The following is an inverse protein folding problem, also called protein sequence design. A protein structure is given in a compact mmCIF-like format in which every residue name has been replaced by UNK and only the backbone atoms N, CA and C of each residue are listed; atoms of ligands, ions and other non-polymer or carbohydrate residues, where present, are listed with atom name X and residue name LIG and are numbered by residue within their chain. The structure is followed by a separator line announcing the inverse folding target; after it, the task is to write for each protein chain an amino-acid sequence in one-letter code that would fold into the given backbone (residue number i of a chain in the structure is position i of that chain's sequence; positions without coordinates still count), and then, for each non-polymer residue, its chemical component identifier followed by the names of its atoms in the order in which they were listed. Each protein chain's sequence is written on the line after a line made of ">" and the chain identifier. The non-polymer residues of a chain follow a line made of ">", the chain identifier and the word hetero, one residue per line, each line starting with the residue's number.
data_IF_789525671835
#
_entry.id   IF_789525671835
#
_cell.length_a   1.000
_cell.length_b   1.000
_cell.length_c   1.000
_cell.angle_alpha   90.00
_cell.angle_beta   90.00
_cell.angle_gamma   90.00
#
_symmetry.space_group_name_H-M   'P 1'
#
loop_
_entity.id
_entity.type
_entity.pdbx_description
1 polymer ?
#
# COMPACT_ATOMS: atom_id res chain seq x y z
N UNK A 1 -48.45 -26.87 13.28
CA UNK A 1 -48.11 -26.56 11.68
C UNK A 1 -46.92 -26.29 11.39
N UNK A 2 -46.54 -26.77 10.10
CA UNK A 2 -44.92 -26.62 9.79
C UNK A 2 -45.13 -25.66 8.37
N UNK A 3 -44.02 -24.81 8.29
CA UNK A 3 -43.49 -24.46 6.65
C UNK A 3 -43.92 -22.87 6.75
N UNK A 4 -42.37 -22.32 6.17
CA UNK A 4 -43.08 -20.90 6.33
C UNK A 4 -41.78 -19.95 6.09
N UNK A 5 -40.34 -20.40 5.95
CA UNK A 5 -39.19 -19.39 6.03
C UNK A 5 -38.13 -20.55 5.49
N UNK A 6 -37.61 -20.49 3.86
CA UNK A 6 -36.83 -21.64 3.64
C UNK A 6 -36.96 -20.77 1.80
N UNK A 7 -37.77 -20.04 1.44
CA UNK A 7 -37.61 -19.89 -0.40
C UNK A 7 -37.07 -18.95 -0.74
N UNK A 8 -35.94 -17.77 0.05
CA UNK A 8 -35.39 -16.93 -1.18
C UNK A 8 -34.05 -16.53 -0.61
N UNK A 9 -33.31 -17.70 -0.47
CA UNK A 9 -31.71 -18.01 -0.86
C UNK A 9 -31.44 -18.81 -2.26
N UNK A 10 -30.61 -18.29 -2.95
CA UNK A 10 -29.99 -18.55 -4.31
C UNK A 10 -29.71 -19.92 -3.78
N UNK A 11 -29.63 -21.12 -3.43
CA UNK A 11 -28.93 -22.45 -3.79
C UNK A 11 -27.77 -22.68 -4.38
N UNK A 12 -26.43 -22.67 -3.88
CA UNK A 12 -25.30 -22.25 -3.89
C UNK A 12 -25.11 -23.75 -5.21
N UNK A 13 -25.62 -24.83 -5.20
CA UNK A 13 -25.53 -25.69 -5.91
C UNK A 13 -25.73 -25.38 -7.68
N UNK A 14 -27.15 -25.15 -7.17
CA UNK A 14 -27.65 -24.69 -8.63
C UNK A 14 -27.15 -23.23 -9.72
N UNK A 15 -26.78 -22.52 -9.03
CA UNK A 15 -25.86 -21.56 -9.30
C UNK A 15 -24.72 -22.52 -9.63
N UNK A 16 -24.08 -22.96 -8.85
CA UNK A 16 -22.23 -23.99 -9.50
C UNK A 16 -23.30 -24.28 -10.98
N UNK A 17 -24.21 -25.41 -11.08
CA UNK A 17 -24.37 -25.65 -12.50
C UNK A 17 -24.99 -24.92 -13.48
N UNK A 18 -25.18 -23.79 -13.13
CA UNK A 18 -25.48 -23.20 -14.28
C UNK A 18 -24.14 -22.18 -14.76
N UNK A 19 -23.05 -21.74 -14.06
CA UNK A 19 -21.92 -21.19 -14.48
C UNK A 19 -20.91 -22.45 -14.78
N UNK A 20 -21.18 -23.16 -14.94
CA UNK A 20 -20.47 -24.47 -15.19
C UNK A 20 -20.64 -25.16 -16.54
N UNK A 21 -21.95 -25.08 -17.07
CA UNK A 21 -22.28 -24.16 -18.55
C UNK A 21 -23.01 -23.70 -19.48
N UNK A 22 -21.90 -23.25 -20.53
CA UNK A 22 -21.57 -22.32 -21.55
C UNK A 22 -23.46 -22.14 -22.05
N UNK A 23 -23.81 -23.09 -22.43
CA UNK A 23 -25.30 -22.95 -23.31
C UNK A 23 -26.31 -22.31 -21.80
N UNK A 24 -26.08 -22.41 -21.04
CA UNK A 24 -27.14 -21.86 -19.77
C UNK A 24 -26.87 -20.75 -19.45
N UNK A 25 -25.00 -20.94 -19.88
CA UNK A 25 -24.94 -19.02 -19.03
C UNK A 25 -25.26 -18.34 -20.83
N UNK A 26 -25.31 -18.76 -21.59
CA UNK A 26 -25.84 -17.75 -23.03
C UNK A 26 -26.96 -17.54 -23.03
N UNK A 27 -28.27 -18.81 -22.27
CA UNK A 27 -29.44 -18.40 -22.43
C UNK A 27 -29.37 -16.64 -21.38
N UNK A 28 -29.17 -17.05 -19.79
CA UNK A 28 -29.03 -15.79 -19.67
C UNK A 28 -28.84 -14.86 -19.65
N UNK A 29 -27.44 -14.88 -20.52
CA UNK A 29 -27.48 -13.46 -20.74
C UNK A 29 -28.07 -12.95 -22.00
N UNK A 30 -28.73 -14.03 -22.96
CA UNK A 30 -29.73 -13.50 -24.01
C UNK A 30 -31.08 -12.75 -23.69
N UNK A 31 -31.54 -13.76 -22.55
CA UNK A 31 -32.90 -13.51 -22.06
C UNK A 31 -32.74 -11.91 -21.42
N UNK A 32 -31.29 -12.10 -20.35
CA UNK A 32 -31.02 -10.78 -19.65
C UNK A 32 -30.87 -9.09 -20.83
N UNK A 33 -30.05 -9.25 -22.42
CA UNK A 33 -29.50 -8.26 -22.63
C UNK A 33 -31.09 -7.83 -24.20
N UNK A 34 -31.71 -8.90 -24.47
CA UNK A 34 -32.50 -8.43 -25.21
C UNK A 34 -34.26 -8.93 -25.21
N UNK A 35 -34.10 -9.54 -23.62
CA UNK A 35 -35.63 -9.47 -23.35
C UNK A 35 -36.04 -11.16 -23.30
N UNK A 36 -37.79 -10.94 -23.29
CA UNK A 36 -38.47 -12.04 -23.52
C UNK A 36 -38.42 -12.80 -24.97
N UNK A 37 -37.70 -13.63 -25.12
CA UNK A 37 -37.66 -15.01 -26.32
C UNK A 37 -38.00 -16.23 -26.58
N UNK A 38 -39.01 -16.16 -28.05
CA UNK A 38 -39.30 -17.74 -28.17
C UNK A 38 -38.19 -19.02 -28.20
N UNK A 39 -38.63 -19.93 -27.90
CA UNK A 39 -37.64 -21.28 -28.10
C UNK A 39 -37.29 -21.06 -29.40
N UNK A 40 -38.22 -20.87 -30.78
CA UNK A 40 -37.55 -21.03 -32.14
C UNK A 40 -36.17 -19.74 -32.35
N UNK A 41 -36.51 -18.37 -31.35
CA UNK A 41 -35.42 -17.49 -31.37
C UNK A 41 -34.12 -17.94 -30.35
N UNK A 42 -34.44 -18.76 -29.51
CA UNK A 42 -33.50 -18.95 -28.61
C UNK A 42 -32.24 -20.08 -29.24
N UNK A 43 -33.23 -21.18 -29.92
CA UNK A 43 -32.58 -22.33 -30.43
C UNK A 43 -31.75 -21.55 -31.96
N UNK A 44 -32.52 -20.60 -32.34
CA UNK A 44 -31.48 -20.14 -33.64
C UNK A 44 -30.79 -19.72 -32.97
N UNK A 45 -30.66 -18.91 -32.21
CA UNK A 45 -29.32 -17.62 -31.52
C UNK A 45 -28.24 -18.97 -30.56
N UNK A 46 -28.96 -19.85 -30.14
CA UNK A 46 -28.01 -20.60 -29.42
C UNK A 46 -27.26 -22.10 -30.47
N UNK A 47 -27.76 -22.29 -31.80
CA UNK A 47 -27.21 -23.04 -32.66
C UNK A 47 -27.55 -24.62 -32.02
N UNK A 48 -28.12 -24.94 -30.99
CA UNK A 48 -28.37 -26.64 -30.10
C UNK A 48 -29.19 -27.13 -30.98
N UNK A 49 -29.57 -28.58 -30.93
CA UNK A 49 -30.81 -29.11 -30.85
C UNK A 49 -32.13 -28.88 -30.45
N UNK A 50 -32.88 -29.66 -30.58
CA UNK A 50 -34.44 -29.34 -30.05
C UNK A 50 -34.01 -29.59 -28.22
N UNK A 51 -33.95 -31.16 -28.31
CA UNK A 51 -33.43 -31.54 -27.00
C UNK A 51 -32.73 -31.50 -26.46
N UNK A 52 -31.47 -30.91 -26.72
CA UNK A 52 -30.33 -30.33 -26.06
C UNK A 52 -31.07 -29.19 -25.37
N UNK A 53 -31.60 -28.08 -26.11
CA UNK A 53 -32.51 -26.90 -25.48
C UNK A 53 -33.53 -26.82 -24.46
N UNK A 54 -34.32 -28.32 -24.74
CA UNK A 54 -35.47 -28.60 -23.44
C UNK A 54 -34.31 -28.69 -22.27
N UNK A 55 -33.31 -29.16 -22.53
CA UNK A 55 -32.68 -30.08 -20.98
C UNK A 55 -31.71 -28.72 -20.62
N UNK A 56 -31.37 -27.93 -21.52
CA UNK A 56 -30.86 -26.31 -20.35
C UNK A 56 -31.42 -25.75 -19.87
N UNK A 57 -33.08 -25.66 -20.49
CA UNK A 57 -34.33 -24.84 -19.69
C UNK A 57 -34.74 -25.48 -18.83
N UNK A 58 -34.60 -26.71 -18.80
CA UNK A 58 -35.08 -27.78 -17.65
C UNK A 58 -33.84 -27.37 -16.48
N UNK A 59 -32.67 -27.49 -16.74
CA UNK A 59 -31.65 -27.06 -15.66
C UNK A 59 -31.59 -26.04 -15.51
N UNK A 60 -32.66 -24.44 -15.53
CA UNK A 60 -32.66 -23.26 -15.65
C UNK A 60 -34.04 -23.17 -14.87
N UNK A 61 -34.66 -23.76 -14.50
CA UNK A 61 -36.25 -23.84 -13.35
C UNK A 61 -35.98 -23.32 -12.35
N UNK A 62 -36.64 -21.99 -12.06
CA UNK A 62 -36.36 -20.67 -11.20
C UNK A 62 -35.53 -19.57 -11.31
N UNK A 63 -34.70 -19.95 -12.70
CA UNK A 63 -33.99 -18.88 -13.06
C UNK A 63 -34.46 -17.69 -14.55
N UNK A 64 -35.19 -18.79 -15.48
CA UNK A 64 -35.91 -18.60 -16.50
C UNK A 64 -37.33 -19.09 -16.33
N UNK A 65 -38.27 -18.34 -16.59
CA UNK A 65 -39.76 -18.47 -16.67
C UNK A 65 -39.94 -17.99 -17.85
N UNK A 66 -41.81 -18.45 -18.24
CA UNK A 66 -42.43 -18.28 -19.44
C UNK A 66 -43.64 -16.81 -19.24
N UNK A 67 -43.46 -15.91 -19.84
CA UNK A 67 -44.56 -14.97 -20.03
C UNK A 67 -45.72 -15.40 -20.48
N UNK A 68 -46.65 -14.40 -20.52
CA UNK A 68 -48.28 -14.82 -21.34
C UNK A 68 -48.39 -15.06 -22.42
N UNK A 69 -47.49 -14.51 -23.58
CA UNK A 69 -46.92 -15.26 -24.74
C UNK A 69 -46.47 -16.67 -24.73
N UNK A 70 -46.14 -16.72 -23.73
CA UNK A 70 -45.21 -18.57 -23.75
C UNK A 70 -43.61 -18.36 -24.26
N UNK A 71 -43.34 -16.68 -24.21
CA UNK A 71 -41.65 -16.61 -24.61
C UNK A 71 -41.14 -16.81 -22.92
N UNK A 72 -40.19 -17.04 -23.22
CA UNK A 72 -39.03 -17.21 -22.05
C UNK A 72 -38.35 -15.80 -21.28
N UNK A 73 -38.09 -15.86 -19.76
CA UNK A 73 -37.65 -14.58 -19.76
C UNK A 73 -37.23 -14.94 -18.84
N UNK A 74 -36.14 -14.03 -18.08
CA UNK A 74 -35.42 -14.09 -16.63
C UNK A 74 -36.45 -13.75 -15.19
N UNK A 75 -36.38 -14.69 -14.64
CA UNK A 75 -37.00 -14.58 -13.34
C UNK A 75 -36.19 -13.62 -12.24
N UNK A 76 -36.61 -12.78 -11.51
CA UNK A 76 -35.91 -11.95 -10.42
C UNK A 76 -34.39 -12.96 -10.10
N UNK A 77 -34.50 -13.79 -9.59
CA UNK A 77 -33.28 -15.01 -9.32
C UNK A 77 -32.52 -14.81 -10.58
N UNK A 78 -32.72 -15.06 -11.83
CA UNK A 78 -32.21 -14.58 -13.26
C UNK A 78 -31.37 -13.89 -13.41
N UNK A 79 -32.01 -12.67 -12.80
CA UNK A 79 -31.77 -11.18 -13.30
C UNK A 79 -30.08 -11.53 -12.00
N UNK A 80 -30.71 -11.33 -11.08
CA UNK A 80 -29.34 -11.46 -9.78
C UNK A 80 -27.79 -12.45 -10.37
N UNK A 81 -28.16 -13.51 -10.99
CA UNK A 81 -27.47 -14.68 -11.36
C UNK A 81 -26.92 -14.04 -12.79
N UNK A 82 -27.42 -13.33 -13.74
CA UNK A 82 -26.24 -12.45 -14.56
C UNK A 82 -25.94 -11.57 -14.31
N UNK A 83 -26.13 -10.71 -13.27
CA UNK A 83 -25.33 -9.67 -12.48
C UNK A 83 -23.85 -10.43 -11.83
N UNK A 84 -24.03 -11.20 -10.97
CA UNK A 84 -22.92 -11.85 -10.23
C UNK A 84 -22.12 -12.87 -11.96
N UNK A 85 -22.70 -13.08 -12.52
CA UNK A 85 -21.80 -13.36 -14.05
C UNK A 85 -21.18 -12.54 -14.24
N UNK A 86 -21.76 -10.62 -14.71
CA UNK A 86 -21.14 -10.45 -15.52
C UNK A 86 -19.90 -9.50 -14.18
N UNK A 87 -19.93 -9.65 -12.85
CA UNK A 87 -19.18 -9.15 -11.87
C UNK A 87 -17.96 -9.89 -11.21
N UNK A 88 -18.12 -11.00 -11.93
CA UNK A 88 -17.35 -12.14 -11.82
C UNK A 88 -16.36 -12.17 -13.29
N UNK A 89 -17.04 -11.83 -14.39
CA UNK A 89 -16.04 -11.94 -15.39
C UNK A 89 -15.04 -10.80 -15.64
N UNK A 90 -15.75 -9.50 -15.20
CA UNK A 90 -15.10 -8.30 -15.27
C UNK A 90 -13.63 -8.26 -13.90
N UNK A 91 -14.45 -9.05 -12.76
CA UNK A 91 -13.41 -9.52 -11.81
C UNK A 91 -11.97 -9.98 -12.27
N UNK A 92 -12.43 -11.01 -13.00
CA UNK A 92 -11.34 -12.04 -13.82
C UNK A 92 -10.92 -11.87 -14.68
N UNK A 93 -11.59 -10.54 -15.85
CA UNK A 93 -11.04 -10.04 -16.46
C UNK A 93 -10.04 -8.67 -16.20
N UNK A 94 -10.13 -7.99 -14.80
CA UNK A 94 -9.25 -7.17 -14.21
C UNK A 94 -7.90 -8.02 -13.49
N UNK A 95 -8.46 -9.41 -13.29
CA UNK A 95 -7.03 -10.13 -12.74
C UNK A 95 -6.40 -10.73 -13.95
N UNK A 96 -6.88 -10.85 -14.55
CA UNK A 96 -5.95 -11.39 -16.22
C UNK A 96 -5.53 -10.30 -17.30
N UNK A 97 -6.29 -8.92 -16.91
CA UNK A 97 -5.42 -8.02 -17.47
C UNK A 97 -3.97 -7.80 -17.47
N UNK A 98 -3.25 -7.94 -17.88
CA UNK A 98 -1.82 -7.90 -17.62
C UNK A 98 -1.20 -6.28 -17.70
N UNK A 99 -0.83 -6.66 -16.39
CA UNK A 99 -0.38 -4.83 -15.85
C UNK A 99 0.37 -4.69 -16.91
N UNK A 100 0.24 -3.18 -17.52
CA UNK A 100 1.05 -2.54 -18.56
C UNK A 100 2.64 -2.91 -18.22
N UNK A 101 3.19 -3.01 -19.24
CA UNK A 101 4.61 -3.22 -19.20
C UNK A 101 5.22 -2.14 -18.50
N UNK A 102 4.90 -0.34 -18.54
CA UNK A 102 5.53 -0.19 -17.72
C UNK A 102 5.30 -0.07 -15.94
N UNK A 103 3.99 -0.59 -15.97
CA UNK A 103 4.06 -0.86 -14.62
C UNK A 103 4.54 -2.19 -13.74
N UNK A 104 5.12 -3.07 -15.06
CA UNK A 104 5.74 -3.81 -14.62
C UNK A 104 7.32 -3.58 -14.53
N UNK A 105 8.18 -3.03 -15.30
CA UNK A 105 9.03 -2.25 -15.20
C UNK A 105 9.53 -1.47 -13.87
N UNK A 106 8.55 -0.71 -13.62
CA UNK A 106 8.74 0.18 -12.32
C UNK A 106 8.76 -0.64 -11.06
N UNK A 107 7.72 -1.73 -11.20
CA UNK A 107 7.70 -2.73 -10.24
C UNK A 107 9.06 -3.28 -9.37
N UNK A 108 9.66 -3.94 -11.19
CA UNK A 108 10.86 -4.92 -10.92
C UNK A 108 12.00 -3.64 -11.21
N UNK A 109 11.97 -2.72 -11.37
CA UNK A 109 13.59 -2.01 -11.46
C UNK A 109 13.88 -0.68 -10.23
N UNK A 110 12.49 0.31 -10.28
CA UNK A 110 12.68 1.08 -9.16
C UNK A 110 11.77 0.33 -7.88
N UNK A 111 10.46 -0.22 -7.55
CA UNK A 111 10.13 -0.74 -6.66
C UNK A 111 10.90 -1.26 -5.64
N UNK A 112 12.18 -2.38 -6.53
CA UNK A 112 12.46 -3.45 -5.74
C UNK A 112 13.99 -2.55 -4.95
N UNK A 113 14.69 -1.52 -6.13
CA UNK A 113 15.76 -1.23 -5.60
C UNK A 113 15.65 -0.39 -4.48
N UNK A 114 14.54 0.87 -4.74
CA UNK A 114 14.33 1.84 -3.72
C UNK A 114 13.73 1.31 -2.30
N UNK A 115 12.86 0.07 -1.92
CA UNK A 115 12.35 -0.25 -1.28
C UNK A 115 12.84 -2.18 -1.04
N UNK A 116 13.94 -2.65 -0.94
CA UNK A 116 14.68 -3.70 -1.07
C UNK A 116 13.80 -4.61 0.67
N UNK A 117 12.97 -5.19 0.28
CA UNK A 117 11.76 -5.75 1.59
C UNK A 117 12.82 -7.25 1.83
N UNK A 118 13.70 -7.41 0.95
CA UNK A 118 14.56 -8.58 1.81
C UNK A 118 15.07 -8.03 2.68
N UNK A 119 15.86 -6.71 2.74
CA UNK A 119 16.83 -6.45 4.21
C UNK A 119 16.30 -6.23 5.40
N UNK A 120 14.31 -6.45 5.02
CA UNK A 120 13.79 -6.17 6.52
C UNK A 120 12.96 -7.53 7.23
N UNK A 121 13.32 -8.51 5.99
CA UNK A 121 12.91 -9.79 6.43
C UNK A 121 13.47 -10.86 7.86
N UNK A 122 15.12 -10.66 7.84
CA UNK A 122 15.83 -10.90 8.70
C UNK A 122 15.32 -10.56 10.42
N UNK A 123 15.51 -9.48 10.40
CA UNK A 123 14.45 -8.47 11.38
C UNK A 123 13.15 -8.52 12.31
N UNK A 124 12.56 -9.08 10.66
CA UNK A 124 11.19 -9.51 11.20
C UNK A 124 10.77 -10.97 12.22
N UNK A 125 11.90 -11.80 11.51
CA UNK A 125 12.00 -13.24 12.34
C UNK A 125 12.77 -13.55 13.86
N UNK A 126 13.87 -12.35 13.72
CA UNK A 126 14.28 -12.76 14.90
C UNK A 126 14.70 -11.51 15.59
N UNK A 127 13.81 -10.94 16.95
CA UNK A 127 13.92 -10.18 17.56
C UNK A 127 15.06 -9.50 18.10
N UNK A 128 15.94 -10.35 18.63
CA UNK A 128 16.99 -10.05 19.04
C UNK A 128 17.83 -8.87 17.92
N UNK A 129 18.30 -9.86 17.17
CA UNK A 129 18.33 -9.24 15.66
C UNK A 129 17.89 -7.76 15.49
N UNK A 130 16.56 -7.72 15.38
CA UNK A 130 15.95 -6.55 16.02
C UNK A 130 16.52 -5.14 16.55
N UNK A 131 16.20 -5.84 17.76
CA UNK A 131 16.97 -5.26 19.08
C UNK A 131 18.22 -4.52 18.59
N UNK A 132 19.72 -5.67 18.89
CA UNK A 132 20.28 -4.99 18.09
C UNK A 132 20.69 -3.94 16.83
N UNK A 133 20.04 -4.13 15.81
CA UNK A 133 19.75 -3.43 14.98
C UNK A 133 19.67 -2.11 14.88
N UNK A 134 18.17 -1.99 16.19
CA UNK A 134 17.62 -0.68 16.50
C UNK A 134 18.95 -0.34 17.76
N UNK A 135 19.68 -0.53 18.20
CA UNK A 135 20.57 0.29 19.05
C UNK A 135 21.71 0.46 18.03
N UNK A 136 22.36 -0.23 17.07
CA UNK A 136 23.18 0.01 16.40
C UNK A 136 22.99 1.25 15.31
N UNK A 137 21.96 1.18 15.08
CA UNK A 137 21.50 2.74 13.80
C UNK A 137 21.16 3.49 15.01
N UNK A 138 20.59 3.65 16.15
CA UNK A 138 20.74 5.09 17.13
C UNK A 138 21.82 5.70 17.39
N UNK A 139 22.76 4.58 17.81
CA UNK A 139 24.81 4.96 18.20
C UNK A 139 24.90 5.66 16.87
N UNK A 140 24.87 5.28 16.11
CA UNK A 140 25.63 5.21 14.60
C UNK A 140 24.74 6.86 14.11
N UNK A 141 23.31 7.11 14.56
CA UNK A 141 22.41 8.45 14.63
C UNK A 141 23.09 9.55 15.06
N UNK A 142 22.83 9.00 16.70
CA UNK A 142 23.50 10.09 17.63
C UNK A 142 25.15 10.43 17.45
N UNK A 143 25.93 9.52 16.96
CA UNK A 143 27.49 9.55 16.52
C UNK A 143 27.60 10.91 15.67
N UNK A 144 26.99 10.11 14.30
CA UNK A 144 26.80 10.77 12.98
C UNK A 144 26.19 12.67 13.58
N UNK A 145 25.33 12.76 13.82
CA UNK A 145 24.76 13.89 14.75
C UNK A 145 25.86 14.88 15.50
N UNK A 146 26.12 14.35 16.75
CA UNK A 146 27.23 15.01 16.89
C UNK A 146 28.79 15.49 16.18
N UNK A 147 29.14 14.78 15.61
CA UNK A 147 30.30 14.73 14.93
C UNK A 147 29.50 15.76 13.88
N UNK A 148 28.94 16.06 12.99
CA UNK A 148 28.45 16.86 11.87
C UNK A 148 27.74 18.31 12.42
N UNK A 149 27.26 18.19 13.71
CA UNK A 149 26.19 19.48 14.23
C UNK A 149 24.94 19.51 13.39
N UNK A 150 24.23 18.90 12.25
CA UNK A 150 23.26 18.69 11.34
C UNK A 150 22.71 18.56 12.09
N UNK A 151 21.65 19.09 12.87
CA UNK A 151 20.17 18.64 13.14
C UNK A 151 19.45 17.63 11.98
N UNK A 152 18.67 17.17 12.76
CA UNK A 152 17.54 15.86 11.83
C UNK A 152 16.15 15.85 12.43
N UNK A 153 15.21 16.37 11.48
CA UNK A 153 13.96 16.78 12.05
C UNK A 153 13.31 15.68 11.14
N UNK A 154 12.75 15.08 11.41
CA UNK A 154 11.98 13.56 11.26
C UNK A 154 13.10 12.57 9.79
N UNK A 155 12.62 13.47 8.58
CA UNK A 155 13.42 12.59 7.51
C UNK A 155 14.42 13.78 6.75
N UNK A 156 14.20 15.10 7.32
CA UNK A 156 15.15 16.74 6.98
C UNK A 156 16.44 16.56 7.77
N UNK A 157 16.78 16.72 7.31
CA UNK A 157 18.48 17.39 7.59
C UNK A 157 18.61 18.70 7.11
N UNK A 158 18.37 19.96 8.36
CA UNK A 158 18.54 20.72 7.95
C UNK A 158 20.82 21.25 7.48
N UNK A 159 20.87 21.76 6.58
CA UNK A 159 21.99 22.05 5.64
C UNK A 159 22.89 22.76 6.55
N UNK A 160 22.50 23.71 7.60
CA UNK A 160 23.18 25.02 8.57
C UNK A 160 23.16 23.83 10.10
N UNK A 161 24.67 23.98 10.26
CA UNK A 161 25.30 23.25 11.17
C UNK A 161 24.93 24.42 12.21
N UNK A 162 24.26 23.62 13.68
CA UNK A 162 23.72 24.53 15.05
C UNK A 162 25.41 24.53 15.82
N UNK A 163 25.39 25.53 15.56
CA UNK A 163 26.58 25.86 16.35
C UNK A 163 26.81 27.05 17.78
N UNK A 164 25.28 27.48 17.76
CA UNK A 164 24.79 28.62 18.81
C UNK A 164 24.01 28.14 19.79
N UNK A 165 24.07 28.38 20.88
CA UNK A 165 22.96 27.49 21.87
C UNK A 165 21.50 28.09 21.23
N UNK A 166 20.25 27.44 21.06
CA UNK A 166 19.21 27.85 21.27
C UNK A 166 18.41 27.42 22.52
N UNK A 167 17.37 28.75 22.76
CA UNK A 167 16.64 28.89 23.91
C UNK A 167 15.14 27.32 23.30
N UNK A 168 15.26 26.66 24.10
CA UNK A 168 13.70 26.41 24.54
C UNK A 168 13.20 26.35 25.30
N UNK A 169 12.04 27.03 25.38
CA UNK A 169 11.56 26.85 26.48
C UNK A 169 11.58 28.17 27.56
N UNK A 170 12.74 28.88 27.61
CA UNK A 170 13.50 29.48 28.48
C UNK A 170 14.41 29.01 29.25
N UNK A 171 15.02 27.46 28.98
CA UNK A 171 16.13 27.16 29.22
C UNK A 171 17.43 26.74 27.91
N UNK A 172 18.08 27.54 28.32
CA UNK A 172 19.30 27.36 27.71
C UNK A 172 20.29 26.06 27.58
N UNK A 173 19.83 25.21 26.75
CA UNK A 173 20.66 24.16 26.52
C UNK A 173 22.37 24.30 25.97
N UNK A 174 23.10 23.58 26.30
CA UNK A 174 24.20 23.28 25.27
C UNK A 174 23.77 22.62 24.07
N UNK A 175 24.34 22.55 23.14
CA UNK A 175 24.34 22.60 21.65
C UNK A 175 24.15 20.96 21.61
N UNK A 176 25.30 20.03 22.18
CA UNK A 176 25.53 18.78 22.08
C UNK A 176 23.74 18.18 22.72
N UNK A 177 23.60 18.47 23.68
CA UNK A 177 22.30 18.58 24.47
C UNK A 177 21.53 18.24 23.35
N UNK A 178 20.94 19.30 23.04
CA UNK A 178 19.76 20.00 21.89
C UNK A 178 19.80 18.94 20.98
N UNK A 179 21.22 19.20 20.12
CA UNK A 179 21.01 17.69 18.78
C UNK A 179 20.54 16.55 19.53
N UNK A 180 21.01 15.88 20.74
CA UNK A 180 20.82 14.67 20.79
C UNK A 180 19.17 14.57 21.12
N UNK A 181 18.90 15.69 21.77
CA UNK A 181 17.71 15.81 22.18
C UNK A 181 16.33 16.02 21.23
N UNK A 182 16.73 16.65 20.22
CA UNK A 182 15.89 17.09 18.65
C UNK A 182 15.80 15.26 17.96
N UNK A 183 17.20 14.85 18.01
CA UNK A 183 17.49 13.55 17.37
C UNK A 183 15.92 12.34 17.59
N UNK A 184 16.44 12.86 19.32
CA UNK A 184 15.59 11.24 20.10
C UNK A 184 14.36 11.92 19.93
N UNK A 185 13.62 13.14 19.49
CA UNK A 185 12.22 13.49 19.47
C UNK A 185 12.04 13.47 18.29
N UNK A 186 12.84 13.54 17.53
CA UNK A 186 12.74 13.22 15.76
C UNK A 186 12.08 11.60 15.52
N UNK A 187 12.66 10.94 16.24
CA UNK A 187 12.48 9.47 16.13
C UNK A 187 11.57 8.59 16.88
N UNK A 188 11.61 8.84 17.82
CA UNK A 188 10.22 9.01 18.86
C UNK A 188 8.65 9.39 18.05
N UNK A 189 8.86 10.47 17.59
CA UNK A 189 7.84 10.91 16.91
C UNK A 189 7.55 10.45 15.33
N UNK A 190 8.77 9.96 14.66
CA UNK A 190 9.01 9.80 13.58
C UNK A 190 7.83 8.19 13.31
N UNK A 191 8.47 7.44 14.56
CA UNK A 191 8.12 6.15 14.72
C UNK A 191 6.43 5.81 15.47
N UNK A 192 6.02 7.08 15.85
CA UNK A 192 4.32 7.16 16.76
C UNK A 192 3.84 7.33 15.40
N UNK A 193 3.70 8.15 14.66
CA UNK A 193 3.25 8.59 13.42
C UNK A 193 2.88 7.67 12.34
N UNK A 194 4.34 6.62 12.59
CA UNK A 194 4.11 5.62 11.67
C UNK A 194 3.22 4.88 12.18
N UNK A 195 3.37 4.26 13.29
CA UNK A 195 2.55 3.24 14.32
C UNK A 195 1.08 3.63 13.77
N UNK A 196 0.67 5.23 13.87
CA UNK A 196 -0.91 5.06 14.21
C UNK A 196 -0.95 5.59 12.85
N UNK A 197 -0.58 5.92 11.55
CA UNK A 197 -0.64 5.65 10.95
C UNK A 197 -1.31 4.46 10.12
N UNK A 198 -0.20 3.43 10.24
CA UNK A 198 -0.44 2.02 10.23
C UNK A 198 -1.40 1.27 10.92
N UNK A 199 -1.54 1.94 12.01
CA UNK A 199 -3.08 1.38 13.21
C UNK A 199 -4.25 1.97 12.28
N UNK A 200 -4.79 2.94 11.53
CA UNK A 200 -5.45 3.77 10.82
C UNK A 200 -5.69 2.86 10.14
N UNK A 201 -4.53 2.60 9.26
CA UNK A 201 -4.88 1.54 7.69
C UNK A 201 -5.29 0.38 7.91
N UNK A 202 -4.46 -0.55 8.67
CA UNK A 202 -4.17 -1.88 8.80
C UNK A 202 -5.28 -2.40 10.28
N UNK A 203 -5.88 -1.27 11.40
CA UNK A 203 -6.74 -2.26 12.74
C UNK A 203 -5.91 -3.15 13.03
N UNK A 204 -4.76 -3.45 13.07
CA UNK A 204 -4.43 -4.55 13.48
C UNK A 204 -3.03 -4.11 14.40
N UNK A 205 -2.88 -5.24 15.60
CA UNK A 205 -1.78 -5.00 16.86
C UNK A 205 -0.51 -4.97 16.05
N UNK A 206 0.26 -4.14 16.23
CA UNK A 206 1.83 -3.54 15.44
C UNK A 206 2.54 -4.09 16.93
N UNK A 207 3.81 -4.82 16.04
CA UNK A 207 5.01 -4.85 16.44
C UNK A 207 5.87 -4.00 16.93
N UNK A 208 5.67 -2.93 18.02
CA UNK A 208 6.15 -1.73 18.02
C UNK A 208 7.80 -1.50 17.56
N UNK A 209 8.12 -2.58 18.81
CA UNK A 209 10.15 -2.89 18.01
C UNK A 209 10.36 -3.02 16.82
N UNK A 210 9.62 -3.74 16.01
CA UNK A 210 10.27 -4.07 14.50
C UNK A 210 9.95 -3.08 13.99
N UNK A 211 9.28 -1.73 14.32
CA UNK A 211 8.72 -0.73 13.86
C UNK A 211 9.80 0.22 13.94
N UNK A 212 10.04 -0.03 14.97
CA UNK A 212 11.03 1.48 15.50
C UNK A 212 12.35 1.05 14.63
N UNK A 213 12.82 -0.24 14.87
CA UNK A 213 13.76 -0.83 13.99
C UNK A 213 13.83 -0.42 12.90
N UNK A 214 12.47 -0.43 11.70
CA UNK A 214 12.58 0.10 10.48
C UNK A 214 12.40 1.32 10.50
N UNK A 215 12.41 2.20 11.35
CA UNK A 215 12.24 3.20 11.10
C UNK A 215 13.50 3.66 11.32
N UNK A 216 14.32 3.38 12.33
CA UNK A 216 15.90 3.62 12.56
C UNK A 216 17.11 3.61 11.49
N UNK A 217 16.83 2.15 11.33
CA UNK A 217 17.21 1.67 9.59
C UNK A 217 16.68 2.49 8.49
N UNK A 218 16.01 3.17 8.32
CA UNK A 218 15.45 3.92 6.97
C UNK A 218 15.96 5.31 6.68
N UNK A 219 16.25 5.68 8.24
CA UNK A 219 17.30 7.00 7.93
C UNK A 219 19.16 6.79 8.24
N UNK A 220 19.23 5.61 7.96
CA UNK A 220 20.55 4.99 7.94
C UNK A 220 21.23 5.92 6.29
N UNK A 221 20.44 6.28 5.50
CA UNK A 221 20.88 7.40 3.93
C UNK A 221 21.22 8.39 4.64
N UNK A 222 20.30 9.03 5.09
CA UNK A 222 20.09 10.76 5.91
C UNK A 222 21.39 10.61 6.79
N UNK A 223 22.19 9.67 7.88
CA UNK A 223 23.21 9.55 8.22
C UNK A 223 24.17 9.38 7.24
N UNK A 224 24.20 8.93 5.84
CA UNK A 224 25.16 8.83 4.97
C UNK A 224 25.30 10.34 4.39
N UNK A 225 24.37 10.87 4.12
CA UNK A 225 24.49 12.61 3.51
C UNK A 225 25.10 13.40 4.66
N UNK A 226 24.62 12.80 6.01
CA UNK A 226 25.29 14.02 7.18
C UNK A 226 26.78 13.81 7.15
N UNK A 227 27.36 12.82 6.91
CA UNK A 227 28.64 12.89 6.67
C UNK A 227 29.10 13.13 5.47
N UNK A 228 28.97 13.41 4.49
CA UNK A 228 29.19 13.13 3.09
C UNK A 228 29.34 15.21 2.99
N UNK A 229 27.68 15.82 3.87
CA UNK A 229 28.45 17.11 4.31
C UNK A 229 29.48 17.73 4.66
N UNK A 230 29.96 16.78 5.93
CA UNK A 230 30.84 17.57 6.77
C UNK A 230 32.00 17.08 5.93
N UNK A 231 32.32 16.14 5.32
CA UNK A 231 33.68 15.92 4.75
C UNK A 231 33.69 17.12 2.77
N UNK A 232 33.21 17.61 2.24
CA UNK A 232 32.90 18.61 1.51
C UNK A 232 32.98 19.95 2.25
N UNK A 233 32.03 20.42 3.63
CA UNK A 233 32.21 21.41 3.98
C UNK A 233 32.80 21.82 5.33
N UNK A 234 33.19 20.68 5.88
CA UNK A 234 33.67 20.83 7.20
C UNK A 234 33.03 21.94 8.30
N UNK A 235 33.45 22.45 8.84
CA UNK A 235 32.76 23.49 9.69
C UNK A 235 33.14 24.94 9.24
N UNK A 236 33.37 24.98 8.07
CA UNK A 236 33.63 26.13 7.01
C UNK A 236 32.29 27.19 6.56
N UNK A 237 31.59 26.76 7.38
CA UNK A 237 29.72 27.72 7.59
C UNK A 237 30.07 29.14 7.98
N UNK A 238 29.67 30.14 7.42
CA UNK A 238 28.62 29.95 6.05
C UNK A 238 29.65 30.21 4.89
N UNK A 239 30.64 30.11 5.32
CA UNK A 239 31.58 30.16 4.03
C UNK A 239 31.81 29.65 2.68
N UNK A 240 30.55 28.63 2.69
CA UNK A 240 30.50 27.39 1.08
C UNK A 240 30.06 27.63 0.21
N UNK A 241 31.23 27.68 -0.86
CA UNK A 241 30.32 27.64 -2.48
C UNK A 241 28.80 27.31 -2.64
N UNK A 242 27.78 28.47 -3.61
CA UNK A 242 26.90 28.15 -3.63
C UNK A 242 26.50 26.83 -4.53
N UNK A 243 27.06 26.98 -5.30
CA UNK A 243 27.42 25.46 -6.17
C UNK A 243 27.14 24.36 -5.34
N UNK A 244 28.23 23.90 -4.29
CA UNK A 244 28.44 23.16 -3.48
C UNK A 244 26.92 22.52 -2.91
N UNK A 245 26.59 23.84 -2.01
CA UNK A 245 25.23 23.68 -1.21
C UNK A 245 24.02 23.21 -2.41
N UNK A 246 23.79 23.70 -3.64
CA UNK A 246 22.69 22.73 -4.24
C UNK A 246 23.37 21.60 -4.72
N UNK A 247 24.09 20.95 -5.12
CA UNK A 247 25.11 20.06 -5.12
C UNK A 247 24.42 18.86 -3.99
N UNK A 248 24.87 19.30 -2.53
CA UNK A 248 24.38 19.12 -1.40
C UNK A 248 22.78 18.74 -1.61
N UNK A 249 22.27 19.77 -1.57
CA UNK A 249 20.71 19.98 -1.58
C UNK A 249 19.77 18.94 -2.42
N UNK A 250 20.48 18.73 -4.23
CA UNK A 250 20.28 17.30 -4.76
C UNK A 250 20.32 16.04 -4.39
N UNK A 251 21.76 15.95 -3.43
CA UNK A 251 21.96 14.98 -2.69
C UNK A 251 20.92 14.26 -1.72
N UNK A 252 20.65 15.27 -1.14
CA UNK A 252 19.84 15.20 0.16
C UNK A 252 18.39 14.51 -0.39
N UNK A 253 17.62 15.33 -1.37
CA UNK A 253 16.71 15.09 -2.15
C UNK A 253 16.64 13.47 -2.50
N UNK A 254 17.44 12.81 -3.60
CA UNK A 254 18.30 11.48 -3.97
C UNK A 254 18.22 10.56 -2.72
N UNK A 255 19.03 11.01 -1.57
CA UNK A 255 19.04 10.24 -0.30
C UNK A 255 17.33 9.99 0.53
N UNK A 256 16.95 11.35 0.43
CA UNK A 256 15.39 10.79 0.91
C UNK A 256 14.60 10.36 0.41
N UNK A 257 14.66 9.98 -0.92
CA UNK A 257 13.82 9.19 -1.67
C UNK A 257 14.28 7.45 -1.39
N UNK A 258 15.34 7.26 -1.26
CA UNK A 258 15.60 5.99 -0.79
C UNK A 258 15.51 5.95 0.74
N UNK A 259 15.50 7.01 1.35
CA UNK A 259 14.74 6.58 2.92
C UNK A 259 13.52 6.41 2.70
N UNK A 260 12.72 7.20 2.00
CA UNK A 260 10.89 6.50 2.02
C UNK A 260 10.79 5.27 1.33
N UNK A 261 11.68 5.06 0.16
CA UNK A 261 12.08 3.67 -0.03
C UNK A 261 11.78 2.62 0.78
N UNK A 262 12.82 2.81 2.24
CA UNK A 262 13.34 2.07 3.11
C UNK A 262 11.96 2.23 3.59
N UNK A 263 11.61 3.28 4.50
CA UNK A 263 10.44 3.23 5.00
C UNK A 263 9.13 2.31 4.78
N UNK A 264 9.05 2.94 3.33
CA UNK A 264 7.52 1.78 2.51
C UNK A 264 8.44 0.34 2.80
N UNK A 265 9.27 -0.24 2.64
CA UNK A 265 9.95 -1.40 2.73
C UNK A 265 9.11 -2.26 4.19
N UNK A 266 9.67 -1.25 5.33
CA UNK A 266 9.82 -1.63 6.77
C UNK A 266 8.29 -1.44 6.67
N UNK A 267 7.48 -0.56 6.63
CA UNK A 267 5.85 -0.54 6.26
C UNK A 267 5.34 -1.39 6.20
N UNK A 268 5.23 -1.87 5.10
CA UNK A 268 4.93 -3.24 4.63
C UNK A 268 5.43 -4.64 5.26
N UNK A 269 6.66 -4.69 5.86
CA UNK A 269 7.34 -5.94 6.49
C UNK A 269 6.40 -5.97 7.94
N UNK A 270 6.94 -5.18 8.22
CA UNK A 270 6.16 -5.54 9.88
C UNK A 270 4.84 -4.92 9.66
N UNK A 271 4.06 -4.33 9.59
CA UNK A 271 2.58 -4.21 9.57
C UNK A 271 2.03 -5.18 8.81
N UNK A 272 2.33 -6.37 7.96
CA UNK A 272 1.95 -6.80 7.15
C UNK A 272 1.09 -6.31 5.92
N UNK A 273 1.43 -5.53 5.29
CA UNK A 273 0.01 -4.55 4.75
C UNK A 273 1.01 -4.49 2.82
N UNK A 274 -0.11 -4.06 2.00
CA UNK A 274 0.91 -4.16 0.96
C UNK A 274 1.62 -2.91 0.64
N UNK A 275 2.61 -2.44 -0.36
CA UNK A 275 3.53 -1.97 -0.62
C UNK A 275 2.83 -0.40 -0.90
N UNK A 276 1.95 -0.40 -1.40
CA UNK A 276 1.20 0.63 -1.98
C UNK A 276 0.58 1.38 -0.21
N UNK A 277 0.10 0.69 0.80
CA UNK A 277 -0.21 1.50 1.77
C UNK A 277 0.76 1.86 3.06
N UNK A 278 2.12 0.95 2.98
CA UNK A 278 3.17 1.43 3.04
C UNK A 278 4.02 2.74 2.80
N UNK A 279 3.82 2.63 1.02
CA UNK A 279 4.40 3.99 0.36
C UNK A 279 3.31 5.29 0.95
N UNK A 280 1.60 5.23 1.39
CA UNK A 280 1.18 6.10 1.86
C UNK A 280 1.60 6.46 3.47
N UNK A 281 1.90 5.44 3.92
CA UNK A 281 2.90 5.96 5.16
C UNK A 281 3.41 6.64 5.71
N UNK A 282 4.82 6.38 4.58
CA UNK A 282 5.98 6.84 4.28
C UNK A 282 5.27 8.62 3.83
N UNK A 283 5.05 8.43 2.66
CA UNK A 283 4.85 9.17 2.33
C UNK A 283 4.48 10.85 3.17
N UNK A 284 3.25 9.91 3.83
CA UNK A 284 2.47 11.56 4.92
C UNK A 284 3.89 11.88 5.78
N UNK A 285 4.38 10.79 6.15
CA UNK A 285 5.79 11.80 7.18
C UNK A 285 6.63 12.06 6.66
N UNK A 286 6.61 12.10 5.13
CA UNK A 286 7.82 13.34 4.43
C UNK A 286 6.92 14.45 4.19
N UNK A 287 6.00 14.75 4.13
CA UNK A 287 4.83 15.85 4.02
C UNK A 287 4.97 16.71 4.99
N UNK A 288 4.58 15.53 6.29
CA UNK A 288 4.88 16.26 7.56
C UNK A 288 6.03 16.88 7.94
N UNK A 289 7.62 16.24 7.30
CA UNK A 289 8.51 16.95 7.72
C UNK A 289 8.85 18.32 6.52
N UNK A 290 8.31 18.34 5.66
CA UNK A 290 7.97 19.44 5.02
C UNK A 290 7.16 20.86 5.76
N UNK A 291 5.97 20.07 6.04
CA UNK A 291 5.87 21.08 6.60
C UNK A 291 5.91 21.85 8.21
N UNK A 292 6.50 20.96 8.93
CA UNK A 292 7.37 21.43 10.18
C UNK A 292 8.39 22.37 9.85
N UNK A 293 9.21 22.01 8.64
CA UNK A 293 10.21 22.96 8.45
C UNK A 293 9.62 24.51 8.03
N UNK A 294 8.62 24.62 7.75
CA UNK A 294 7.66 25.70 7.60
C UNK A 294 8.12 26.80 8.96
N UNK A 295 7.62 25.97 10.11
CA UNK A 295 6.95 26.42 11.08
C UNK A 295 8.26 26.63 12.35
N UNK A 296 8.95 25.70 11.78
CA UNK A 296 10.29 25.33 12.94
C UNK A 296 10.91 26.35 12.35
N UNK A 297 12.08 27.50 13.30
CA UNK A 297 13.09 27.86 12.83
C UNK A 297 14.35 27.13 12.84
#
# INVERSE_FOLDING_TARGET
>A
MPSGESADSLNFEEVYTVFGNPVKRKVIELLAERGAMSFSELKRELGTSVGALYYNLDGLKGFVDKDESRRYILTRKGHALYKAMREGDEAIKRALATRKPYAVLLDKYVLSILAPQQLFVPFYRNTSLSALALILSLSVGVSTTLVTRLPLKLIEVEQVPLLFPRSILALTLHPEVLLVLEYVVSFLVSTAFIALVSYLISGSRLPLLGLATGVAVAQLPLYAYMLVQFALTGWNYPNVSYTIMLVLALLLRLLQALALGLLTAAVAVFCRTSRERGFLAASLLLYLSFFLKSFLP
#
